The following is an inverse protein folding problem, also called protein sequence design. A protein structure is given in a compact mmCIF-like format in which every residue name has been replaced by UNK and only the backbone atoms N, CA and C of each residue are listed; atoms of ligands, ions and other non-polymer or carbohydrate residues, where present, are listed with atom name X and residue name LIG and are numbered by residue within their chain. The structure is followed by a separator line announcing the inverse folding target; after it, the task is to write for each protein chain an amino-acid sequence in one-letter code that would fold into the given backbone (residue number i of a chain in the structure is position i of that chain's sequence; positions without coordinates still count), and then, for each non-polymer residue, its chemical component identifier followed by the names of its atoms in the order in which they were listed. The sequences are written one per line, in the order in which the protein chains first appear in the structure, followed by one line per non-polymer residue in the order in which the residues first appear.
data_IF_927614955024
#
_entry.id   IF_927614955024
#
_cell.length_a   1.000
_cell.length_b   1.000
_cell.length_c   1.000
_cell.angle_alpha   90.00
_cell.angle_beta   90.00
_cell.angle_gamma   90.00
#
_symmetry.space_group_name_H-M   'P 1'
#
loop_
_entity.id
_entity.type
_entity.pdbx_description
1 polymer ?
#
# COMPACT_ATOMS: atom_id res chain seq x y z
N UNK A 1 -5.27 49.75 -27.99
CA UNK A 1 -4.99 48.88 -26.74
C UNK A 1 -5.91 48.05 -26.72
N UNK A 2 -6.10 46.82 -27.74
CA UNK A 2 -7.13 45.44 -27.55
C UNK A 2 -7.17 44.52 -26.41
N UNK A 3 -8.08 45.00 -25.47
CA UNK A 3 -8.39 43.58 -23.96
C UNK A 3 -8.65 42.73 -25.36
N UNK A 4 -8.02 41.65 -25.28
CA UNK A 4 -8.34 40.32 -24.96
C UNK A 4 -9.55 40.00 -24.05
N UNK A 5 -10.56 39.95 -24.17
CA UNK A 5 -11.64 38.97 -22.52
C UNK A 5 -11.43 37.69 -23.19
N UNK A 6 -10.80 36.75 -22.37
CA UNK A 6 -10.30 35.71 -21.82
C UNK A 6 -11.60 35.05 -21.86
N UNK A 7 -12.34 34.32 -22.64
CA UNK A 7 -13.72 33.47 -22.30
C UNK A 7 -13.77 32.63 -21.17
N UNK A 8 -15.08 33.02 -20.29
CA UNK A 8 -15.49 32.17 -19.17
C UNK A 8 -15.45 31.10 -19.05
N UNK A 9 -15.38 30.14 -20.06
CA UNK A 9 -15.62 28.69 -20.49
C UNK A 9 -14.14 28.17 -19.91
N UNK A 10 -13.22 28.20 -19.80
CA UNK A 10 -12.10 27.55 -19.37
C UNK A 10 -12.59 28.18 -17.25
N UNK A 11 -12.65 29.00 -17.19
CA UNK A 11 -12.83 28.90 -15.40
C UNK A 11 -14.01 28.05 -15.17
N UNK A 12 -15.36 27.80 -15.82
CA UNK A 12 -15.99 27.15 -15.04
C UNK A 12 -15.46 25.48 -15.44
N UNK A 13 -14.45 24.78 -16.13
CA UNK A 13 -13.99 23.65 -16.19
C UNK A 13 -12.74 23.25 -14.75
N UNK A 14 -12.35 24.52 -14.23
CA UNK A 14 -11.46 24.32 -13.27
C UNK A 14 -11.97 24.53 -11.78
N UNK A 15 -13.50 24.93 -11.95
CA UNK A 15 -14.16 24.75 -11.12
C UNK A 15 -15.05 23.75 -10.89
N UNK A 16 -14.90 23.00 -11.16
CA UNK A 16 -15.67 21.37 -11.40
C UNK A 16 -14.58 20.27 -11.10
N UNK A 17 -13.30 21.03 -10.91
CA UNK A 17 -12.16 20.08 -9.76
C UNK A 17 -11.86 20.64 -8.88
N UNK A 18 -12.79 21.08 -8.58
CA UNK A 18 -12.84 21.11 -6.85
C UNK A 18 -14.05 20.59 -5.96
N UNK A 19 -15.02 19.34 -7.10
CA UNK A 19 -15.60 18.82 -5.98
C UNK A 19 -14.24 17.99 -5.26
N UNK A 20 -14.67 18.33 -3.65
CA UNK A 20 -13.46 17.97 -2.53
C UNK A 20 -13.30 16.68 -2.58
N UNK A 21 -11.99 15.84 -2.69
CA UNK A 21 -11.72 14.65 -3.01
C UNK A 21 -12.46 13.84 -2.43
N UNK A 22 -13.88 13.02 -2.22
CA UNK A 22 -14.29 12.46 -0.62
C UNK A 22 -13.69 11.45 -0.26
N UNK A 23 -13.57 11.89 1.07
CA UNK A 23 -12.76 10.25 1.95
C UNK A 23 -12.99 9.40 1.37
N UNK A 24 -12.17 8.52 1.87
CA UNK A 24 -11.56 6.68 1.17
C UNK A 24 -12.57 6.11 2.44
N UNK A 25 -13.70 5.41 1.95
CA UNK A 25 -14.46 4.43 2.91
C UNK A 25 -14.05 2.94 2.79
N UNK A 26 -14.42 2.77 3.56
CA UNK A 26 -14.13 0.78 3.80
C UNK A 26 -14.43 0.12 2.54
N UNK A 27 -15.85 0.45 1.40
CA UNK A 27 -15.89 -0.70 0.67
C UNK A 27 -15.17 0.21 -0.48
N UNK A 28 -14.38 1.13 -0.83
CA UNK A 28 -13.24 1.96 -1.99
C UNK A 28 -12.31 0.57 -2.01
N UNK A 29 -12.03 0.26 -0.71
CA UNK A 29 -10.81 -1.02 -0.36
C UNK A 29 -10.90 -2.30 -0.73
N UNK A 30 -10.30 -2.66 -1.32
CA UNK A 30 -10.05 -4.60 -1.99
C UNK A 30 -8.98 -5.33 -1.18
N UNK A 31 -8.64 -6.26 -0.45
CA UNK A 31 -8.11 -6.81 -0.39
C UNK A 31 -7.84 -8.24 -1.38
N UNK A 32 -6.73 -8.27 -1.95
CA UNK A 32 -6.72 -9.36 -2.75
C UNK A 32 -5.49 -10.68 -2.46
N UNK A 33 -5.82 -12.05 -1.84
CA UNK A 33 -4.60 -12.39 -1.46
C UNK A 33 -4.49 -13.42 -2.46
N UNK A 34 -3.36 -13.82 -3.05
CA UNK A 34 -2.62 -14.74 -3.79
C UNK A 34 -2.15 -16.32 -2.69
N UNK A 35 -3.34 -17.27 -3.06
CA UNK A 35 -3.17 -18.66 -1.81
C UNK A 35 -2.62 -19.60 -2.22
N UNK A 36 -1.92 -20.15 -1.59
CA UNK A 36 -1.14 -21.59 -2.55
C UNK A 36 -2.07 -22.52 -2.96
N UNK A 37 -3.40 -22.27 -2.64
CA UNK A 37 -4.31 -23.14 -3.86
C UNK A 37 -4.67 -22.34 -5.27
N UNK A 38 -4.42 -20.98 -5.17
CA UNK A 38 -4.43 -20.31 -6.33
C UNK A 38 -3.41 -20.37 -7.52
N UNK A 39 -2.14 -20.97 -6.74
CA UNK A 39 -0.94 -21.03 -7.55
C UNK A 39 -0.53 -22.78 -7.53
N UNK A 40 -1.35 -23.71 -7.40
CA UNK A 40 -1.07 -24.95 -7.38
C UNK A 40 -0.25 -25.53 -6.13
N UNK A 41 0.17 -24.71 -5.27
CA UNK A 41 1.09 -25.67 -4.33
C UNK A 41 0.62 -25.76 -3.32
N UNK A 42 1.11 -27.01 -2.31
CA UNK A 42 0.81 -27.19 -0.81
C UNK A 42 1.70 -26.68 0.08
N UNK A 43 1.41 -25.81 0.63
CA UNK A 43 2.77 -25.28 1.66
C UNK A 43 2.25 -25.88 2.63
N UNK A 44 3.17 -26.14 3.85
CA UNK A 44 3.52 -26.89 5.04
C UNK A 44 3.78 -25.87 6.07
N UNK A 45 4.79 -24.66 5.44
CA UNK A 45 5.18 -23.44 6.63
C UNK A 45 5.80 -22.56 5.93
N UNK A 46 6.20 -21.10 6.52
CA UNK A 46 6.68 -19.93 5.73
C UNK A 46 7.94 -20.34 5.79
N UNK A 47 8.95 -21.09 6.16
CA UNK A 47 10.07 -21.50 5.75
C UNK A 47 9.94 -22.17 4.82
N UNK A 48 9.15 -23.26 4.37
CA UNK A 48 8.88 -23.87 2.66
C UNK A 48 9.03 -22.99 1.77
N UNK A 49 8.49 -21.47 2.29
CA UNK A 49 7.97 -20.58 0.99
C UNK A 49 9.57 -19.41 1.05
N UNK A 50 10.31 -19.34 1.73
CA UNK A 50 11.32 -18.45 2.02
C UNK A 50 12.90 -19.79 1.71
N UNK A 51 12.43 -21.09 1.55
CA UNK A 51 13.82 -21.64 0.55
C UNK A 51 13.12 -22.39 -0.35
N UNK A 52 11.98 -22.49 -0.94
CA UNK A 52 11.79 -23.23 -2.09
C UNK A 52 11.62 -22.16 -3.06
N UNK A 53 12.42 -22.18 -4.07
CA UNK A 53 12.16 -21.54 -5.37
C UNK A 53 11.36 -21.48 -6.13
N UNK A 54 10.58 -22.82 -6.34
CA UNK A 54 9.23 -22.82 -6.84
C UNK A 54 8.12 -22.70 -6.91
N UNK A 55 8.04 -22.73 -5.50
CA UNK A 55 7.22 -22.54 -4.47
C UNK A 55 7.09 -20.41 -5.17
N UNK A 56 7.99 -19.67 -4.34
CA UNK A 56 8.17 -18.48 -4.89
C UNK A 56 7.75 -17.86 -6.69
N UNK A 57 8.12 -18.47 -6.95
CA UNK A 57 8.51 -18.56 -8.72
C UNK A 57 6.75 -18.61 -8.99
N UNK A 58 5.80 -19.45 -8.62
CA UNK A 58 4.40 -19.76 -8.37
C UNK A 58 3.73 -18.22 -7.91
N UNK A 59 3.88 -17.81 -6.93
CA UNK A 59 3.36 -16.52 -6.53
C UNK A 59 3.66 -15.64 -6.98
N UNK A 60 5.32 -15.43 -7.86
CA UNK A 60 5.81 -13.81 -8.49
C UNK A 60 5.20 -14.29 -9.81
N UNK A 61 4.78 -15.00 -10.86
CA UNK A 61 3.95 -15.19 -11.83
C UNK A 61 2.52 -15.00 -11.35
N UNK A 62 1.20 -15.44 -10.50
CA UNK A 62 0.20 -15.02 -10.54
C UNK A 62 0.17 -13.53 -10.06
N UNK A 63 0.99 -12.72 -9.11
CA UNK A 63 1.59 -11.03 -9.23
C UNK A 63 1.62 -10.32 -10.49
N UNK A 64 2.74 -10.87 -10.72
CA UNK A 64 2.99 -10.74 -12.33
C UNK A 64 1.29 -10.51 -13.21
N UNK A 65 0.85 -11.32 -12.91
CA UNK A 65 -0.46 -11.82 -13.97
C UNK A 65 -1.61 -10.78 -13.59
N UNK A 66 -1.53 -10.70 -12.03
CA UNK A 66 -2.45 -9.77 -11.22
C UNK A 66 -2.36 -8.47 -11.78
N UNK A 67 -1.22 -8.24 -11.47
CA UNK A 67 -0.84 -6.52 -11.76
C UNK A 67 -1.53 -6.19 -13.57
N UNK A 68 -0.64 -7.39 -14.26
CA UNK A 68 -0.70 -6.82 -16.11
C UNK A 68 -2.90 -6.94 -16.29
N UNK A 69 -3.39 -7.83 -15.19
CA UNK A 69 -5.36 -7.90 -15.39
C UNK A 69 -5.54 -6.27 -14.76
N UNK A 70 -4.69 -5.93 -13.65
CA UNK A 70 -5.28 -4.81 -12.76
C UNK A 70 -4.94 -3.55 -13.51
N UNK A 71 -3.95 -3.35 -14.88
CA UNK A 71 -3.74 -1.77 -14.84
C UNK A 71 -4.86 -1.42 -15.89
N UNK A 72 -4.58 -0.24 -15.26
CA UNK A 72 -6.27 0.52 -15.75
C UNK A 72 -7.37 0.37 -15.33
N UNK A 73 -7.78 -0.56 -14.25
CA UNK A 73 -8.62 -0.70 -13.90
C UNK A 73 -9.15 -0.53 -12.34
N UNK A 74 -7.73 -0.81 -11.56
CA UNK A 74 -8.28 -0.14 -9.94
C UNK A 74 -7.38 1.17 -10.03
N UNK A 75 -7.76 2.13 -8.76
CA UNK A 75 -7.25 3.73 -8.54
C UNK A 75 -5.95 3.16 -8.33
N UNK A 76 -5.64 2.22 -7.24
CA UNK A 76 -4.62 1.96 -6.82
C UNK A 76 -4.12 0.86 -6.62
N UNK A 77 -2.72 0.50 -6.47
CA UNK A 77 -2.88 -1.27 -6.04
C UNK A 77 -0.94 -0.72 -4.65
N UNK A 78 -1.83 -1.26 -3.74
CA UNK A 78 -0.40 -1.48 -2.69
C UNK A 78 -0.05 -2.66 -2.30
N UNK A 79 1.28 -3.42 -2.66
CA UNK A 79 1.78 -4.68 -2.73
C UNK A 79 1.90 -4.74 -1.44
N UNK A 80 1.37 -5.74 -0.66
CA UNK A 80 1.82 -5.97 1.29
C UNK A 80 2.56 -7.50 0.75
N UNK A 81 3.71 -7.54 2.02
CA UNK A 81 4.64 -8.49 2.22
C UNK A 81 5.11 -8.73 0.72
N UNK A 82 6.84 -8.01 0.63
CA UNK A 82 7.40 -7.65 -0.53
C UNK A 82 8.37 -9.06 -0.20
N UNK A 83 8.85 -9.22 -1.45
CA UNK A 83 9.78 -11.05 -1.86
C UNK A 83 11.27 -9.86 -1.09
N UNK A 84 12.08 -11.05 -0.34
CA UNK A 84 13.11 -10.83 0.09
C UNK A 84 14.13 -10.72 -0.60
N UNK A 85 14.35 -11.30 -1.67
CA UNK A 85 15.49 -12.24 -2.67
C UNK A 85 15.62 -11.70 -3.53
N UNK A 86 16.58 -11.60 -4.52
CA UNK A 86 17.37 -10.82 -5.80
C UNK A 86 17.50 -12.35 -6.65
N UNK A 87 16.90 -12.18 -7.98
CA UNK A 87 17.09 -12.65 -9.03
C UNK A 87 17.56 -14.10 -9.50
N UNK A 88 17.39 -14.89 -9.94
CA UNK A 88 17.61 -15.72 -10.94
C UNK A 88 16.68 -16.52 -12.01
N UNK A 89 15.29 -15.79 -12.19
CA UNK A 89 14.28 -16.73 -12.78
C UNK A 89 13.28 -15.15 -14.47
N UNK A 90 12.93 -16.16 -15.28
CA UNK A 90 12.23 -15.21 -15.87
C UNK A 90 11.16 -14.63 -15.31
N UNK A 91 10.67 -15.30 -14.26
CA UNK A 91 9.44 -14.70 -13.35
C UNK A 91 9.59 -13.07 -13.23
N UNK A 92 10.59 -12.81 -12.62
CA UNK A 92 11.23 -11.14 -12.03
C UNK A 92 11.34 -10.59 -13.61
N UNK A 93 11.69 -11.03 -14.58
CA UNK A 93 11.47 -9.96 -15.43
C UNK A 93 9.92 -9.71 -15.88
N UNK A 94 9.08 -10.93 -15.68
CA UNK A 94 7.21 -10.71 -16.26
C UNK A 94 6.38 -9.46 -15.50
N UNK A 95 7.17 -10.16 -13.70
CA UNK A 95 6.64 -9.01 -12.34
C UNK A 95 7.51 -7.53 -12.79
N UNK A 96 8.52 -7.19 -13.29
CA UNK A 96 9.24 -5.93 -13.75
C UNK A 96 8.11 -5.49 -14.10
N UNK A 97 8.11 -6.02 -15.66
CA UNK A 97 7.42 -5.46 -16.54
C UNK A 97 6.03 -5.08 -16.18
N UNK A 98 5.21 -5.78 -15.31
CA UNK A 98 4.19 -5.96 -14.86
C UNK A 98 4.17 -4.35 -13.77
N UNK A 99 5.02 -4.10 -12.97
CA UNK A 99 5.40 -3.03 -12.65
C UNK A 99 5.36 -2.06 -13.15
N UNK A 100 6.74 -1.87 -14.21
CA UNK A 100 6.60 -0.83 -15.07
C UNK A 100 5.39 -0.16 -15.60
N UNK A 101 4.39 -1.29 -16.04
CA UNK A 101 3.21 -0.89 -16.86
C UNK A 101 2.23 0.07 -15.91
N UNK A 102 2.31 0.25 -14.70
CA UNK A 102 1.33 1.04 -13.72
C UNK A 102 1.95 1.91 -12.88
N UNK A 103 1.78 3.37 -13.13
CA UNK A 103 2.40 4.27 -12.02
C UNK A 103 1.30 4.68 -10.89
N UNK A 104 0.74 3.80 -10.92
CA UNK A 104 -0.50 3.90 -9.41
C UNK A 104 0.13 2.16 -8.70
N UNK A 105 1.06 1.95 -8.78
CA UNK A 105 1.67 0.61 -7.52
C UNK A 105 2.55 1.40 -7.00
N UNK A 106 2.39 0.50 -5.78
CA UNK A 106 3.20 1.17 -4.79
C UNK A 106 3.58 -0.25 -4.00
N UNK A 107 4.84 -0.33 -3.01
CA UNK A 107 4.70 -1.20 -1.51
C UNK A 107 5.28 -0.79 -0.69
N UNK A 108 5.03 -1.64 0.00
CA UNK A 108 5.55 -1.39 2.21
C UNK A 108 7.13 -1.67 1.78
N UNK A 109 7.46 -0.42 1.63
CA UNK A 109 9.15 -1.03 2.76
C UNK A 109 9.27 -0.73 4.09
N UNK A 110 9.29 -2.00 4.97
CA UNK A 110 9.77 -2.39 6.54
C UNK A 110 10.59 -1.55 6.57
N UNK A 111 10.46 -1.46 8.48
CA UNK A 111 11.49 -0.60 9.13
C UNK A 111 12.85 -1.12 9.26
N UNK A 112 14.07 -0.19 9.75
CA UNK A 112 15.33 -0.78 9.62
C UNK A 112 15.68 -1.83 9.50
N UNK A 113 15.51 -2.98 10.04
CA UNK A 113 15.96 -4.22 9.84
C UNK A 113 15.78 -4.47 7.81
N UNK A 114 15.15 -3.84 7.77
CA UNK A 114 14.22 -4.07 6.21
C UNK A 114 15.59 -3.34 5.02
N UNK A 115 16.42 -2.49 5.58
CA UNK A 115 17.13 -1.87 5.02
C UNK A 115 18.10 -2.57 4.25
N UNK A 116 18.55 -3.85 4.64
CA UNK A 116 19.56 -5.23 3.98
C UNK A 116 18.69 -5.57 2.92
N UNK A 117 17.91 -5.85 2.98
CA UNK A 117 16.33 -6.23 1.93
C UNK A 117 16.91 -4.57 0.47
N UNK A 118 16.63 -3.76 1.22
CA UNK A 118 16.75 -1.74 0.27
C UNK A 118 17.71 -2.32 -0.92
N UNK A 119 18.96 -3.19 -0.59
CA UNK A 119 20.08 -3.63 -1.55
C UNK A 119 19.50 -4.67 -2.40
N UNK A 120 19.06 -5.52 -2.32
CA UNK A 120 18.23 -6.91 -3.01
C UNK A 120 16.93 -6.15 -3.52
N UNK A 121 16.41 -5.10 -3.64
CA UNK A 121 15.34 -4.07 -4.20
C UNK A 121 15.38 -3.34 -4.91
N UNK A 122 16.71 -2.67 -5.14
CA UNK A 122 17.14 -1.63 -6.10
C UNK A 122 16.50 -2.02 -7.48
N UNK A 123 16.60 -2.88 -8.19
CA UNK A 123 16.01 -3.43 -9.66
C UNK A 123 14.22 -3.17 -9.48
N UNK A 124 13.88 -4.11 -8.33
CA UNK A 124 12.02 -4.00 -8.44
C UNK A 124 11.86 -2.41 -7.91
N UNK A 125 12.63 -1.81 -7.37
CA UNK A 125 12.90 -0.39 -6.98
C UNK A 125 12.22 0.57 -7.82
N UNK A 126 13.21 0.59 -8.58
CA UNK A 126 13.28 1.26 -9.94
C UNK A 126 12.35 1.21 -10.58
N UNK A 127 11.29 0.01 -10.59
CA UNK A 127 10.51 -0.05 -11.79
C UNK A 127 9.07 0.22 -10.92
N UNK A 128 9.13 1.15 -9.65
CA UNK A 128 8.24 1.86 -8.74
C UNK A 128 8.44 3.42 -8.32
N UNK A 129 7.21 4.08 -9.06
CA UNK A 129 7.92 5.56 -8.94
C UNK A 129 8.31 5.92 -7.93
N UNK A 130 6.96 5.36 -6.53
CA UNK A 130 6.97 5.80 -4.85
C UNK A 130 7.08 4.73 -4.21
N UNK A 131 7.90 4.71 -3.00
CA UNK A 131 7.67 3.57 -1.91
C UNK A 131 7.58 4.37 -0.89
N UNK A 132 6.75 3.70 0.20
CA UNK A 132 6.49 4.43 1.39
C UNK A 132 7.12 3.29 2.82
N UNK A 133 7.09 3.63 3.95
CA UNK A 133 7.61 2.87 5.07
C UNK A 133 6.45 2.27 6.01
N UNK A 134 6.41 1.24 6.61
CA UNK A 134 4.50 0.69 7.63
C UNK A 134 5.20 0.42 8.67
N UNK A 135 5.91 1.72 9.13
CA UNK A 135 6.01 1.68 10.82
C UNK A 135 4.76 1.99 11.64
N UNK A 136 4.76 0.59 12.41
CA UNK A 136 3.40 0.40 13.30
C UNK A 136 4.28 0.10 14.61
N UNK A 137 3.98 0.94 15.71
CA UNK A 137 4.05 0.27 16.76
C UNK A 137 2.68 0.34 17.78
N UNK A 138 2.81 -0.71 18.66
CA UNK A 138 1.52 -1.47 19.24
C UNK A 138 1.78 -1.84 20.72
N UNK A 139 2.97 -0.74 21.29
CA UNK A 139 2.87 -1.16 22.56
C UNK A 139 1.56 -0.89 23.59
N UNK A 140 0.92 0.02 22.77
CA UNK A 140 -0.78 0.01 24.29
C UNK A 140 -1.48 -0.93 23.29
N UNK A 141 -2.33 -1.95 24.15
CA UNK A 141 -3.05 -2.98 23.78
C UNK A 141 -4.54 -2.14 22.92
N UNK A 142 -4.65 -0.81 23.36
CA UNK A 142 -6.35 -0.35 22.85
C UNK A 142 -5.99 0.27 21.63
N UNK A 143 -4.90 1.33 21.62
CA UNK A 143 -4.37 1.80 19.96
C UNK A 143 -3.23 0.51 19.47
N UNK A 144 -3.49 1.13 17.91
CA UNK A 144 -2.29 1.32 17.27
C UNK A 144 -2.03 2.77 17.03
N UNK A 145 -0.49 2.56 16.92
CA UNK A 145 0.21 4.61 16.04
C UNK A 145 1.01 4.27 15.34
N UNK A 146 0.75 5.27 14.57
CA UNK A 146 2.01 4.88 13.42
C UNK A 146 2.43 6.39 13.12
N UNK A 147 3.37 6.92 12.30
CA UNK A 147 4.14 8.15 11.72
C UNK A 147 3.61 8.11 10.33
N UNK A 148 3.41 9.56 10.08
CA UNK A 148 2.84 9.78 8.67
C UNK A 148 4.24 9.77 8.05
N UNK A 149 5.74 10.45 8.51
CA UNK A 149 6.44 10.57 8.14
C UNK A 149 7.73 9.90 8.41
N UNK A 150 9.43 9.68 8.40
CA UNK A 150 10.50 9.67 8.84
C UNK A 150 11.36 10.31 8.14
N UNK A 151 12.78 10.86 8.76
CA UNK A 151 13.58 11.14 8.03
C UNK A 151 14.62 9.77 8.25
N UNK A 152 15.23 10.14 7.28
CA UNK A 152 16.35 9.03 6.99
C UNK A 152 17.73 9.09 7.27
N UNK A 153 18.37 10.41 6.79
CA UNK A 153 19.79 10.81 6.63
C UNK A 153 20.12 10.67 8.50
N UNK A 154 19.24 10.94 9.55
CA UNK A 154 20.42 10.89 11.30
C UNK A 154 18.73 10.52 11.92
N UNK A 155 18.16 9.77 11.85
CA UNK A 155 17.16 9.67 12.93
C UNK A 155 17.20 8.05 13.80
N UNK A 156 18.10 8.28 15.08
CA UNK A 156 17.09 8.10 16.41
C UNK A 156 15.79 8.25 16.62
N UNK A 157 14.87 7.58 16.61
CA UNK A 157 13.62 7.63 17.12
C UNK A 157 13.51 8.24 18.38
N UNK A 158 11.72 8.31 18.37
CA UNK A 158 11.54 9.98 17.87
C UNK A 158 11.49 10.71 18.95
N UNK A 159 11.98 11.86 18.74
CA UNK A 159 11.20 13.07 19.17
C UNK A 159 12.59 14.39 18.75
N UNK A 160 13.26 14.74 17.31
CA UNK A 160 14.16 15.38 16.99
C UNK A 160 13.05 16.75 16.92
N UNK A 161 13.54 17.89 17.68
CA UNK A 161 12.95 18.70 17.66
C UNK A 161 12.95 19.52 16.47
N UNK A 162 12.98 19.49 14.95
CA UNK A 162 13.47 19.96 14.38
C UNK A 162 12.95 20.05 12.67
N UNK A 163 12.27 20.11 11.76
CA UNK A 163 11.39 20.08 10.86
C UNK A 163 12.00 19.41 9.83
N UNK A 164 12.22 17.98 9.42
CA UNK A 164 12.60 17.26 8.74
C UNK A 164 12.80 17.86 7.26
N UNK A 165 14.00 17.81 6.77
CA UNK A 165 14.34 18.63 5.39
C UNK A 165 13.55 17.25 4.66
N UNK A 166 12.48 18.04 3.89
CA UNK A 166 11.77 17.62 2.39
C UNK A 166 12.71 16.36 1.54
N UNK A 167 13.88 16.44 1.32
CA UNK A 167 14.67 15.46 0.36
C UNK A 167 14.73 14.23 1.21
N UNK A 168 14.96 14.24 2.84
CA UNK A 168 14.95 13.51 3.61
C UNK A 168 13.54 12.58 3.95
N UNK A 169 12.80 12.77 3.62
CA UNK A 169 11.17 12.47 4.15
C UNK A 169 10.96 11.67 3.11
N UNK A 170 10.40 10.21 4.27
CA UNK A 170 9.73 8.93 3.49
C UNK A 170 8.61 9.01 4.04
N UNK A 171 7.51 8.84 3.43
CA UNK A 171 5.91 9.07 3.36
C UNK A 171 5.59 7.79 4.00
N UNK A 172 4.61 7.39 4.89
CA UNK A 172 4.02 6.34 5.66
C UNK A 172 3.58 5.64 4.13
N UNK A 173 3.50 4.20 3.89
CA UNK A 173 2.48 3.62 2.69
C UNK A 173 1.01 4.20 2.76
N UNK A 174 0.20 4.13 3.73
CA UNK A 174 -0.97 4.39 3.85
C UNK A 174 -1.16 5.77 3.34
N UNK A 175 -0.31 6.61 3.57
CA UNK A 175 -0.26 8.42 3.32
C UNK A 175 -0.30 8.31 1.42
N UNK A 176 0.82 7.89 0.91
CA UNK A 176 1.05 7.64 -0.19
C UNK A 176 -0.18 7.08 -0.80
N UNK A 177 -0.65 5.48 -0.31
CA UNK A 177 -2.18 5.32 -1.01
C UNK A 177 -3.23 6.16 -1.04
N UNK A 178 -3.34 7.06 -0.15
CA UNK A 178 -4.80 7.69 0.10
C UNK A 178 -4.62 8.74 -1.12
N UNK A 179 -3.39 9.85 -0.93
CA UNK A 179 -2.86 10.54 -2.13
C UNK A 179 -2.92 10.07 -3.38
N UNK A 180 -2.50 9.02 -3.86
CA UNK A 180 -2.87 8.37 -5.13
C UNK A 180 -3.90 8.13 -5.63
N UNK A 181 -4.94 7.39 -4.46
CA UNK A 181 -5.98 6.97 -4.93
C UNK A 181 -6.80 8.67 -5.01
N UNK A 182 -6.79 9.53 -4.10
CA UNK A 182 -7.48 10.41 -4.17
C UNK A 182 -7.24 11.62 -5.37
N UNK A 183 -5.75 11.64 -5.77
CA UNK A 183 -5.22 12.70 -6.80
C UNK A 183 -4.68 13.72 -6.39
N UNK A 184 -4.26 13.76 -5.06
CA UNK A 184 -4.10 15.02 -4.09
C UNK A 184 -2.59 15.02 -3.34
N UNK A 185 -2.26 15.54 -3.17
CA UNK A 185 -0.89 15.89 -1.89
C UNK A 185 -1.64 16.09 -0.51
N UNK A 186 -1.39 15.01 -0.14
CA UNK A 186 -2.12 15.26 1.51
C UNK A 186 -0.97 15.64 2.58
N UNK A 187 -1.40 16.72 3.30
CA UNK A 187 -0.24 17.71 4.30
C UNK A 187 -0.22 17.46 5.80
N UNK A 188 0.66 17.10 6.10
CA UNK A 188 0.91 16.65 7.92
C UNK A 188 2.17 17.17 8.06
N UNK A 189 2.04 17.83 10.11
CA UNK A 189 3.06 18.01 10.62
C UNK A 189 4.16 17.03 10.40
N UNK A 190 5.28 17.15 10.24
CA UNK A 190 6.16 16.52 10.47
C UNK A 190 6.47 16.28 11.92
N UNK A 191 6.41 14.59 12.36
CA UNK A 191 6.63 14.39 13.78
C UNK A 191 5.37 14.06 14.35
N UNK A 192 4.31 14.16 13.65
CA UNK A 192 2.31 13.83 13.97
C UNK A 192 2.63 12.07 14.32
N UNK A 193 1.67 11.78 15.06
CA UNK A 193 1.52 10.24 15.63
C UNK A 193 0.05 10.42 15.64
N UNK A 194 -0.37 8.82 14.39
CA UNK A 194 -1.31 9.28 14.57
C UNK A 194 -2.19 8.16 15.65
N UNK A 195 -3.18 7.99 15.63
CA UNK A 195 -3.62 6.55 16.29
C UNK A 195 -4.86 6.12 16.17
N UNK A 196 -4.99 4.51 15.44
CA UNK A 196 -6.02 3.63 15.61
C UNK A 196 -6.17 3.31 16.57
N UNK A 197 -7.54 3.51 17.06
CA UNK A 197 -8.42 2.91 17.98
C UNK A 197 -8.46 1.30 18.03
N UNK A 198 -8.28 0.13 18.18
CA UNK A 198 -8.69 -1.09 18.17
C UNK A 198 -10.04 -1.29 17.91
N UNK A 199 -10.24 -0.64 18.60
CA UNK A 199 -12.08 -1.23 18.62
C UNK A 199 -12.97 -0.01 17.70
N UNK A 200 -12.48 0.82 17.11
CA UNK A 200 -12.97 0.72 15.39
C UNK A 200 -12.48 0.58 14.04
N UNK A 201 -11.87 -0.49 14.32
CA UNK A 201 -11.39 -1.79 12.87
C UNK A 201 -12.63 -2.11 12.72
N UNK A 202 -12.72 -2.00 11.22
CA UNK A 202 -13.62 -2.57 10.28
C UNK A 202 -12.99 -3.55 9.67
N UNK A 203 -13.72 -4.74 9.52
CA UNK A 203 -13.57 -5.49 8.41
C UNK A 203 -13.85 -5.00 6.79
N UNK A 204 -12.52 -5.47 5.99
CA UNK A 204 -12.30 -5.32 4.68
C UNK A 204 -12.94 -6.21 3.92
N UNK A 205 -13.40 -6.03 2.52
CA UNK A 205 -13.51 -6.95 1.70
C UNK A 205 -12.41 -7.56 0.86
N UNK A 206 -12.39 -9.11 1.36
CA UNK A 206 -11.25 -9.48 0.77
C UNK A 206 -11.61 -10.70 -0.24
N UNK A 207 -10.90 -10.90 -1.02
CA UNK A 207 -10.97 -11.62 -1.91
C UNK A 207 -9.72 -12.96 -2.39
N UNK A 208 -9.91 -13.89 -2.66
CA UNK A 208 -8.89 -14.46 -3.63
C UNK A 208 -8.07 -14.17 -5.01
N UNK A 209 -6.98 -14.64 -5.24
CA UNK A 209 -6.75 -14.59 -6.72
C UNK A 209 -7.96 -15.15 -7.92
N UNK A 210 -8.10 -16.28 -7.35
CA UNK A 210 -8.93 -16.99 -8.39
C UNK A 210 -10.12 -16.79 -7.75
N UNK A 211 -10.72 -15.81 -6.96
CA UNK A 211 -11.96 -15.17 -6.98
C UNK A 211 -12.17 -13.97 -8.16
N UNK A 212 -10.75 -13.41 -7.88
CA UNK A 212 -10.50 -12.41 -8.96
C UNK A 212 -10.65 -12.74 -10.73
N UNK A 213 -9.82 -13.73 -11.06
CA UNK A 213 -9.97 -14.34 -12.54
C UNK A 213 -11.32 -14.79 -12.86
N UNK A 214 -11.82 -15.21 -11.94
CA UNK A 214 -13.37 -15.20 -12.00
C UNK A 214 -14.38 -13.92 -12.46
N UNK A 215 -14.11 -13.04 -11.74
CA UNK A 215 -14.83 -11.69 -11.79
C UNK A 215 -14.04 -10.61 -11.58
N UNK A 216 -13.23 -9.97 -12.65
CA UNK A 216 -11.79 -9.29 -12.55
C UNK A 216 -12.72 -7.79 -12.35
N UNK A 217 -13.88 -7.46 -12.44
CA UNK A 217 -14.68 -6.00 -12.27
C UNK A 217 -14.23 -5.98 -10.83
N UNK A 218 -14.29 -6.73 -10.08
CA UNK A 218 -14.68 -6.37 -8.48
C UNK A 218 -13.52 -5.87 -8.20
N UNK A 219 -12.38 -5.35 -9.14
CA UNK A 219 -11.12 -4.28 -8.41
C UNK A 219 -11.35 -2.82 -9.31
N UNK A 220 -12.78 -2.85 -10.07
CA UNK A 220 -13.04 -1.62 -10.75
C UNK A 220 -13.01 -0.29 -9.75
N UNK A 221 -12.21 0.98 -10.39
CA UNK A 221 -12.08 1.92 -9.49
C UNK A 221 -11.57 1.63 -7.46
N UNK A 222 -11.09 0.25 -7.12
CA UNK A 222 -10.43 0.43 -6.24
C UNK A 222 -9.31 0.47 -5.79
N UNK A 223 -9.24 0.89 -4.56
CA UNK A 223 -7.46 0.63 -3.92
C UNK A 223 -7.21 -0.63 -3.38
N UNK A 224 -6.15 -1.53 -4.30
CA UNK A 224 -6.57 -3.14 -3.97
C UNK A 224 -5.48 -2.79 -3.23
N UNK A 225 -5.19 -3.48 -2.28
CA UNK A 225 -3.91 -4.20 -1.13
C UNK A 225 -3.85 -5.50 -1.63
N UNK A 226 -2.87 -5.86 -2.72
CA UNK A 226 -2.15 -7.50 -3.15
C UNK A 226 -1.62 -7.68 -1.85
N UNK A 227 -1.64 -9.01 -1.65
CA UNK A 227 -0.88 -9.62 -0.39
C UNK A 227 -0.24 -10.99 -1.23
N UNK A 228 0.89 -10.69 -1.58
CA UNK A 228 1.53 -11.43 -2.40
C UNK A 228 2.62 -12.61 -1.32
N UNK A 229 2.38 -13.21 -0.40
CA UNK A 229 2.22 -13.93 0.27
C UNK A 229 1.37 -14.79 0.93
N UNK A 230 1.81 -16.07 1.08
CA UNK A 230 0.76 -17.31 1.40
C UNK A 230 0.51 -16.92 2.92
N UNK A 231 1.29 -16.38 3.67
CA UNK A 231 1.15 -15.96 5.14
C UNK A 231 0.40 -15.09 5.26
N UNK A 232 -0.23 -14.36 5.74
CA UNK A 232 -1.25 -13.37 5.78
C UNK A 232 -1.04 -13.55 7.61
N UNK A 233 -1.28 -14.86 8.22
CA UNK A 233 -0.99 -15.12 9.58
C UNK A 233 0.25 -14.84 10.49
N UNK A 234 1.08 -14.83 9.83
CA UNK A 234 2.77 -14.10 10.96
C UNK A 234 2.74 -13.01 11.72
N UNK A 235 1.47 -11.74 10.83
CA UNK A 235 1.07 -10.70 11.31
C UNK A 235 -0.04 -9.89 11.98
N UNK A 236 -0.81 -10.96 12.48
CA UNK A 236 -2.24 -11.10 12.83
C UNK A 236 -2.10 -10.67 14.16
N UNK A 237 -2.99 -9.39 14.30
CA UNK A 237 -2.95 -8.84 15.96
C UNK A 237 -4.48 -9.57 16.85
N UNK A 238 -4.41 -9.80 18.02
CA UNK A 238 -5.17 -9.93 19.15
C UNK A 238 -6.51 -8.75 19.01
N UNK A 239 -7.61 -8.64 18.75
CA UNK A 239 -8.11 -7.39 19.41
C UNK A 239 -9.59 -8.23 20.42
N UNK A 240 -9.48 -7.82 21.07
CA UNK A 240 -9.88 -7.92 22.30
C UNK A 240 -11.61 -8.30 22.33
N UNK A 241 -12.70 -9.29 22.20
CA UNK A 241 -13.64 -9.67 21.60
C UNK A 241 -13.65 -9.39 20.32
N UNK A 242 -13.04 -9.25 19.58
CA UNK A 242 -13.14 -9.42 18.34
C UNK A 242 -12.44 -10.59 17.27
N UNK A 243 -11.62 -11.19 17.41
CA UNK A 243 -10.74 -12.07 17.35
C UNK A 243 -9.52 -11.44 16.65
N UNK A 244 -9.01 -12.05 15.74
CA UNK A 244 -7.26 -11.71 14.78
C UNK A 244 -7.65 -11.11 13.41
N UNK A 245 -7.05 -9.38 13.42
CA UNK A 245 -6.92 -8.87 12.16
C UNK A 245 -5.64 -8.83 12.00
N UNK A 246 -5.37 -8.85 10.04
CA UNK A 246 -3.60 -8.72 9.13
C UNK A 246 -3.16 -7.49 9.54
N UNK A 247 -1.87 -7.53 9.19
CA UNK A 247 -1.05 -6.21 8.87
C UNK A 247 -1.58 -5.29 7.84
N UNK A 248 -2.44 -5.95 6.70
CA UNK A 248 -2.99 -5.32 5.70
C UNK A 248 -4.53 -5.15 6.17
N UNK A 249 -5.00 -5.55 7.09
CA UNK A 249 -7.00 -4.82 7.69
C UNK A 249 -6.43 -3.45 8.40
N UNK A 250 -4.98 -3.49 9.05
CA UNK A 250 -4.40 -2.26 10.04
C UNK A 250 -4.50 -1.55 9.07
N UNK A 251 -3.02 -1.34 7.27
CA UNK A 251 -3.12 -0.69 7.15
C UNK A 251 -4.38 0.10 6.25
N UNK A 252 -5.36 -1.04 5.89
CA UNK A 252 -6.28 -0.41 5.12
C UNK A 252 -7.44 0.81 6.12
N UNK A 253 -7.34 0.47 7.60
CA UNK A 253 -7.92 1.02 8.20
C UNK A 253 -7.31 2.61 8.62
N UNK A 254 -5.59 2.29 8.12
CA UNK A 254 -5.11 3.55 8.37
C UNK A 254 -5.38 4.60 7.27
N UNK A 255 -4.99 3.95 5.90
CA UNK A 255 -5.92 4.96 4.73
C UNK A 255 -7.01 5.44 4.51
N UNK A 256 -7.84 4.52 5.14
CA UNK A 256 -8.85 5.49 5.89
C UNK A 256 -9.11 6.30 6.88
N UNK A 257 -8.57 6.01 7.61
CA UNK A 257 -8.34 7.50 8.39
C UNK A 257 -7.95 8.72 8.07
N UNK A 258 -6.43 8.24 7.49
CA UNK A 258 -5.53 9.79 6.95
C UNK A 258 -6.50 10.35 5.97
N UNK A 259 -7.31 9.51 4.65
CA UNK A 259 -8.31 10.26 4.13
C UNK A 259 -9.40 11.28 4.96
N UNK A 260 -9.78 10.51 5.88
CA UNK A 260 -11.12 11.05 6.89
C UNK A 260 -10.61 12.48 7.69
N UNK A 261 -9.41 12.60 8.01
CA UNK A 261 -8.99 13.34 9.41
C UNK A 261 -8.73 15.18 8.13
N UNK A 262 -8.13 14.91 7.08
CA UNK A 262 -8.13 15.76 6.06
C UNK A 262 -9.05 16.40 5.38
N UNK A 263 -9.89 16.01 5.60
CA UNK A 263 -11.38 16.12 4.85
C UNK A 263 -12.19 16.75 5.77
N UNK A 264 -11.56 17.05 7.14
CA UNK A 264 -12.20 17.69 8.33
C UNK A 264 -11.56 19.26 8.49
N UNK A 265 -10.41 19.33 7.60
CA UNK A 265 -9.71 20.48 7.47
C UNK A 265 -10.05 21.56 6.57
#
# INVERSE_FOLDING_TARGET
MKLTFLKAPTLLALMISTLAAKPIKPQDIIIVEITSQDVGVRLKSVEEYDTNRLVRHAFRTASAEFLRRAQGKSKFILIDMWYPDLLEMPSDESLLAALKLSPRITFASGGPHNQRFEKSLSHFAEAIPEMGHILLNAEDPSVFFFFPTLCTEDSDWPANKHPCPVKFQQKHIALLAAEKYLGIELSFEPGSIFWVPRNEFKRFHRITYSSFKKNPKVIDNKLVILISKPFPHTDMFDIPGRGRISGSEILAMMIVFYSQDLSAK
#
